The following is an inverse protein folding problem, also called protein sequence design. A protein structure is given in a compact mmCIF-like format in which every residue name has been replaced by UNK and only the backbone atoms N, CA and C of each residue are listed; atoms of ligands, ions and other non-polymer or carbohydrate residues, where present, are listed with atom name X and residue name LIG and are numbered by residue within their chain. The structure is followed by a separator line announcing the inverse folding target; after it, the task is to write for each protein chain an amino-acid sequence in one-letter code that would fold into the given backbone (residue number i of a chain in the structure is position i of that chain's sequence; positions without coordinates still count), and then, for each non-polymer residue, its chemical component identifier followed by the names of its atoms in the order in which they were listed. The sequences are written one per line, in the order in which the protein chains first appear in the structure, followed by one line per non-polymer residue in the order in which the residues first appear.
data_IF_767655235028
#
_entry.id   IF_767655235028
#
_cell.length_a   1.000
_cell.length_b   1.000
_cell.length_c   1.000
_cell.angle_alpha   90.00
_cell.angle_beta   90.00
_cell.angle_gamma   90.00
#
_symmetry.space_group_name_H-M   'P 1'
#
loop_
_entity.id
_entity.type
_entity.pdbx_description
1 polymer ?
#
# COMPACT_ATOMS: atom_id res chain seq x y z
N UNK A 1 28.25 -38.11 -56.22
CA UNK A 1 28.01 -38.22 -54.85
C UNK A 1 28.49 -36.67 -54.86
N UNK A 2 27.56 -35.46 -54.28
CA UNK A 2 27.39 -34.39 -53.91
C UNK A 2 27.82 -33.75 -52.42
N UNK A 3 28.50 -32.86 -51.87
CA UNK A 3 28.44 -32.66 -50.78
C UNK A 3 27.41 -31.39 -50.30
N UNK A 4 27.75 -31.66 -48.54
CA UNK A 4 27.07 -31.28 -47.55
C UNK A 4 26.39 -29.67 -47.75
N UNK A 5 25.33 -29.17 -47.72
CA UNK A 5 24.53 -27.68 -47.34
C UNK A 5 24.94 -27.61 -46.70
N UNK A 6 25.65 -26.67 -45.82
CA UNK A 6 25.87 -25.94 -44.50
C UNK A 6 24.79 -24.88 -44.85
N UNK A 7 24.10 -24.91 -43.62
CA UNK A 7 22.57 -24.34 -43.10
C UNK A 7 23.14 -22.90 -42.04
N UNK A 8 22.91 -21.75 -43.34
CA UNK A 8 23.18 -19.92 -42.32
C UNK A 8 21.73 -19.83 -41.11
N UNK A 9 22.28 -20.28 -40.24
CA UNK A 9 20.71 -19.84 -39.38
C UNK A 9 20.80 -18.30 -39.07
N UNK A 10 19.88 -17.43 -40.00
CA UNK A 10 19.81 -15.72 -39.58
C UNK A 10 19.10 -15.40 -38.15
N UNK A 11 19.32 -15.21 -37.34
CA UNK A 11 18.48 -14.81 -35.92
C UNK A 11 17.49 -13.36 -36.41
N UNK A 12 17.26 -13.32 -37.23
CA UNK A 12 15.70 -12.40 -37.17
C UNK A 12 15.22 -11.81 -35.72
N UNK A 13 15.99 -11.12 -34.88
CA UNK A 13 15.43 -10.85 -33.35
C UNK A 13 14.33 -9.46 -34.11
N UNK A 14 12.94 -9.93 -34.18
CA UNK A 14 12.39 -9.02 -34.35
C UNK A 14 11.81 -8.52 -32.99
N UNK A 15 12.24 -7.29 -32.62
CA UNK A 15 11.98 -6.88 -31.32
C UNK A 15 10.01 -5.67 -32.13
N UNK A 16 9.75 -7.11 -30.91
CA UNK A 16 8.22 -6.42 -30.86
C UNK A 16 8.73 -4.91 -30.01
N UNK A 17 8.48 -3.72 -30.50
CA UNK A 17 7.91 -2.39 -29.96
C UNK A 17 6.49 -2.53 -29.80
N UNK A 18 5.91 -3.24 -28.80
CA UNK A 18 4.34 -3.32 -28.32
C UNK A 18 4.32 -1.60 -28.30
N UNK A 19 2.99 -1.04 -28.68
CA UNK A 19 2.44 0.11 -28.92
C UNK A 19 2.48 0.02 -27.86
N UNK A 20 3.34 1.80 -27.15
CA UNK A 20 3.30 2.42 -25.95
C UNK A 20 1.28 2.70 -25.79
N UNK A 21 0.67 2.09 -24.32
CA UNK A 21 -0.37 2.29 -24.08
C UNK A 21 -0.77 3.87 -24.38
N UNK A 22 -1.85 4.77 -25.19
CA UNK A 22 -2.14 6.30 -25.05
C UNK A 22 -1.64 6.36 -23.61
N UNK A 23 -0.97 7.70 -23.38
CA UNK A 23 -0.75 7.91 -22.36
C UNK A 23 -1.96 8.51 -21.53
N UNK A 24 -2.22 8.05 -20.44
CA UNK A 24 -3.52 8.54 -19.63
C UNK A 24 -3.89 9.71 -19.44
N UNK A 25 -4.86 10.65 -20.16
CA UNK A 25 -5.04 12.04 -19.74
C UNK A 25 -5.73 12.10 -18.41
N UNK A 26 -5.12 12.72 -17.60
CA UNK A 26 -5.62 13.20 -16.36
C UNK A 26 -6.15 14.53 -16.25
N UNK A 27 -7.44 14.40 -16.99
CA UNK A 27 -8.46 15.64 -16.22
C UNK A 27 -8.80 16.01 -14.87
N UNK A 28 -8.31 17.01 -14.71
CA UNK A 28 -8.48 17.93 -13.40
C UNK A 28 -8.95 19.18 -13.80
N UNK A 29 -9.85 18.96 -12.98
CA UNK A 29 -11.30 20.40 -12.96
C UNK A 29 -10.28 21.62 -12.76
N UNK A 30 -11.32 22.35 -13.45
CA UNK A 30 -10.50 23.73 -13.48
C UNK A 30 -10.33 24.10 -11.63
N UNK A 31 -9.10 25.41 -11.29
CA UNK A 31 -9.28 25.74 -9.88
C UNK A 31 -10.42 26.31 -9.40
N UNK A 32 -11.13 25.62 -8.39
CA UNK A 32 -11.76 26.58 -7.05
C UNK A 32 -11.71 27.24 -6.15
N UNK A 33 -12.32 28.76 -6.41
CA UNK A 33 -12.07 29.68 -5.62
C UNK A 33 -13.14 30.63 -4.68
N UNK A 34 -14.00 29.72 -4.41
CA UNK A 34 -15.19 29.95 -4.00
C UNK A 34 -16.34 29.55 -3.34
N UNK A 35 -17.33 30.27 -2.34
CA UNK A 35 -18.10 28.89 -2.12
C UNK A 35 -19.63 28.74 -3.18
N UNK A 36 -19.48 30.03 -4.10
CA UNK A 36 -20.43 30.32 -5.51
C UNK A 36 -20.73 29.14 -5.68
N UNK A 37 -19.70 28.08 -6.07
CA UNK A 37 -20.11 27.54 -6.79
C UNK A 37 -20.02 26.24 -6.73
N UNK A 38 -19.96 26.01 -5.71
CA UNK A 38 -20.26 24.39 -5.04
C UNK A 38 -21.17 23.69 -6.04
N UNK A 39 -22.69 24.73 -5.52
CA UNK A 39 -23.84 23.77 -6.04
C UNK A 39 -23.53 23.24 -7.37
N UNK A 40 -23.12 24.34 -8.04
CA UNK A 40 -22.81 23.70 -9.64
C UNK A 40 -22.34 22.77 -9.80
N UNK A 41 -20.94 22.89 -8.92
CA UNK A 41 -19.91 21.89 -9.12
C UNK A 41 -20.46 20.46 -8.66
N UNK A 42 -21.36 20.31 -7.68
CA UNK A 42 -21.83 19.19 -7.38
C UNK A 42 -23.24 18.86 -8.19
N UNK A 43 -23.94 19.23 -8.23
CA UNK A 43 -24.75 18.79 -9.73
C UNK A 43 -24.11 18.55 -11.03
N UNK A 44 -22.81 19.26 -11.40
CA UNK A 44 -22.05 18.76 -12.29
C UNK A 44 -21.16 17.11 -12.32
N UNK A 45 -20.92 17.04 -10.78
CA UNK A 45 -20.09 15.56 -10.26
C UNK A 45 -21.01 14.81 -10.65
N UNK A 46 -22.56 14.89 -9.86
CA UNK A 46 -23.35 13.92 -10.01
C UNK A 46 -23.88 13.48 -11.15
N UNK A 47 -23.70 14.29 -12.59
CA UNK A 47 -24.54 14.28 -13.63
C UNK A 47 -23.72 13.46 -13.93
N UNK A 48 -21.82 13.05 -13.86
CA UNK A 48 -21.04 12.37 -14.07
C UNK A 48 -20.97 11.17 -13.59
N UNK A 49 -22.05 10.89 -12.44
CA UNK A 49 -21.64 9.63 -11.70
C UNK A 49 -22.11 8.23 -12.61
N UNK A 50 -23.04 8.34 -13.76
CA UNK A 50 -23.30 7.02 -14.55
C UNK A 50 -22.03 6.79 -15.71
N UNK A 51 -21.31 7.39 -15.54
CA UNK A 51 -19.97 6.76 -16.45
C UNK A 51 -18.93 7.14 -16.15
N UNK A 52 -18.72 6.22 -14.68
CA UNK A 52 -17.56 5.56 -13.69
C UNK A 52 -18.22 4.23 -13.40
N UNK A 53 -17.59 3.73 -13.60
CA UNK A 53 -18.04 1.94 -13.38
C UNK A 53 -16.56 1.86 -12.46
N UNK A 54 -17.28 2.38 -11.14
CA UNK A 54 -16.41 1.78 -9.66
C UNK A 54 -16.78 -0.06 -9.22
N UNK A 55 -15.70 -0.89 -9.12
CA UNK A 55 -15.35 -1.57 -8.09
C UNK A 55 -16.25 -1.77 -6.92
N UNK A 56 -17.63 -1.79 -6.74
CA UNK A 56 -18.24 -1.82 -5.60
C UNK A 56 -19.19 -3.16 -5.30
N UNK A 57 -18.73 -3.02 -3.40
CA UNK A 57 -19.55 -4.41 -3.39
C UNK A 57 -18.20 -5.37 -2.40
N UNK A 58 -17.20 -4.36 -2.28
CA UNK A 58 -16.37 -5.32 -0.80
C UNK A 58 -16.80 -4.09 0.31
N UNK A 59 -16.73 -5.49 1.63
CA UNK A 59 -16.57 -5.03 3.06
C UNK A 59 -15.89 -4.99 3.65
N UNK A 60 -15.36 -4.16 4.48
CA UNK A 60 -14.95 -5.13 6.05
C UNK A 60 -15.32 -5.17 7.08
N UNK A 61 -14.58 -6.45 7.67
CA UNK A 61 -15.09 -6.87 9.03
C UNK A 61 -13.83 -6.64 9.86
N UNK A 62 -13.95 -6.23 11.22
CA UNK A 62 -13.02 -6.21 11.95
C UNK A 62 -12.80 -7.94 12.77
N UNK A 63 -12.01 -8.18 12.95
CA UNK A 63 -11.10 -9.39 13.25
C UNK A 63 -9.96 -9.37 13.77
N UNK A 64 -9.85 -8.12 14.68
CA UNK A 64 -8.73 -7.97 15.35
C UNK A 64 -8.51 -9.27 16.55
N UNK A 65 -9.19 -9.12 17.32
CA UNK A 65 -9.53 -11.00 18.16
C UNK A 65 -9.35 -11.85 17.71
N UNK A 66 -9.78 -12.21 16.33
CA UNK A 66 -9.11 -13.54 16.01
C UNK A 66 -7.80 -13.33 15.10
N UNK A 67 -7.47 -12.00 14.83
CA UNK A 67 -5.95 -12.18 13.91
C UNK A 67 -4.95 -12.47 15.00
N UNK A 68 -5.03 -12.42 15.92
CA UNK A 68 -3.65 -12.49 16.82
C UNK A 68 -2.79 -11.29 16.58
N UNK A 69 -3.38 -9.82 16.35
CA UNK A 69 -2.51 -8.89 16.41
C UNK A 69 -3.03 -8.43 17.34
N UNK A 70 -2.04 -7.92 18.80
CA UNK A 70 -2.45 -7.13 19.77
C UNK A 70 -1.77 -5.65 20.43
N UNK A 71 -1.23 -5.24 18.83
CA UNK A 71 -0.21 -4.09 19.22
C UNK A 71 -1.35 -2.92 19.06
N UNK A 72 -1.28 -1.95 19.37
CA UNK A 72 -2.05 -0.58 19.80
C UNK A 72 -0.94 0.52 19.72
N UNK A 73 -0.74 1.53 18.19
CA UNK A 73 -0.36 2.33 18.53
C UNK A 73 -0.13 3.32 19.46
N UNK A 74 0.78 3.89 20.35
CA UNK A 74 0.23 4.90 20.98
C UNK A 74 1.16 5.94 20.74
N UNK A 75 0.23 7.20 20.46
CA UNK A 75 0.87 8.62 20.37
C UNK A 75 1.46 9.05 21.67
N UNK A 76 2.55 10.12 21.27
CA UNK A 76 2.89 10.79 22.69
C UNK A 76 1.48 11.30 23.84
N UNK A 77 2.03 11.71 24.81
CA UNK A 77 0.99 12.10 26.25
C UNK A 77 1.03 13.97 25.38
N UNK A 78 1.55 14.69 25.02
CA UNK A 78 2.12 16.13 25.14
C UNK A 78 1.01 16.75 23.80
N UNK A 79 0.89 15.62 22.74
CA UNK A 79 0.11 16.12 21.53
C UNK A 79 -1.15 16.74 21.56
N UNK A 80 -1.53 16.49 23.25
CA UNK A 80 -3.12 17.26 23.23
C UNK A 80 -2.86 18.66 24.39
N UNK A 81 -1.83 18.44 24.76
CA UNK A 81 -1.47 18.96 26.32
C UNK A 81 -1.43 20.64 26.13
N UNK A 82 -0.58 21.02 25.43
CA UNK A 82 -0.11 22.25 25.11
C UNK A 82 -0.36 22.64 23.87
N UNK A 83 -0.53 23.42 23.22
CA UNK A 83 -1.32 24.05 21.78
C UNK A 83 0.01 23.90 20.97
N UNK A 84 0.68 23.00 20.70
CA UNK A 84 2.18 22.98 20.00
C UNK A 84 1.40 23.66 18.54
N UNK A 85 1.44 24.12 17.50
CA UNK A 85 1.30 24.40 16.01
C UNK A 85 1.53 23.47 15.26
N UNK A 86 3.12 22.83 15.72
CA UNK A 86 3.25 21.37 15.02
C UNK A 86 3.77 20.53 16.08
N UNK A 87 2.91 19.38 16.20
CA UNK A 87 3.20 18.59 16.67
C UNK A 87 3.45 16.85 15.53
N UNK A 88 5.04 16.58 15.91
CA UNK A 88 5.60 15.48 14.98
C UNK A 88 5.32 14.43 15.67
N UNK A 89 4.78 13.47 15.05
CA UNK A 89 5.00 12.04 15.69
C UNK A 89 5.79 10.99 14.67
N UNK A 90 7.07 11.38 14.71
CA UNK A 90 7.93 11.03 13.31
C UNK A 90 8.54 9.47 13.30
N UNK A 91 8.03 8.31 14.74
CA UNK A 91 8.37 7.29 14.36
C UNK A 91 7.51 5.80 14.20
N UNK A 92 6.83 6.52 13.80
CA UNK A 92 5.42 5.03 13.06
C UNK A 92 5.46 5.04 11.79
N UNK A 93 4.70 3.68 11.26
CA UNK A 93 4.79 2.93 10.24
C UNK A 93 5.00 1.53 10.04
N UNK A 94 4.37 1.26 8.76
CA UNK A 94 4.22 0.04 8.92
C UNK A 94 4.81 -0.49 7.41
N UNK A 95 5.64 -1.58 7.50
CA UNK A 95 5.66 -2.56 6.55
C UNK A 95 5.94 -4.06 6.21
N UNK A 96 5.51 -4.22 4.70
CA UNK A 96 4.69 -5.59 4.19
C UNK A 96 5.75 -6.40 3.67
N UNK A 97 6.51 -7.80 4.03
CA UNK A 97 7.51 -8.56 3.32
C UNK A 97 7.10 -9.67 3.69
N UNK A 98 7.37 -10.79 3.11
CA UNK A 98 7.73 -12.33 3.42
C UNK A 98 9.16 -12.20 4.40
N UNK A 99 9.27 -12.60 5.43
CA UNK A 99 10.48 -12.12 6.29
C UNK A 99 11.12 -13.16 6.72
N UNK A 100 10.49 -14.50 6.64
CA UNK A 100 10.72 -16.19 6.57
C UNK A 100 10.97 -16.98 5.49
N UNK A 101 10.28 -16.29 4.22
CA UNK A 101 10.54 -16.97 3.29
C UNK A 101 9.56 -18.12 3.15
N UNK A 102 8.38 -18.26 3.44
CA UNK A 102 7.30 -19.20 3.52
C UNK A 102 6.58 -18.66 2.34
N UNK A 103 6.28 -17.44 1.74
CA UNK A 103 5.56 -17.10 0.89
C UNK A 103 4.05 -16.52 1.32
N UNK A 104 4.00 -16.01 2.79
CA UNK A 104 2.85 -15.41 3.28
C UNK A 104 3.86 -13.96 4.03
N UNK A 105 2.87 -13.03 3.55
CA UNK A 105 3.12 -11.37 3.63
C UNK A 105 3.16 -11.06 5.19
N UNK A 106 4.30 -10.66 6.04
CA UNK A 106 4.42 -10.16 7.11
C UNK A 106 4.18 -8.93 7.40
N UNK A 107 4.29 -8.46 8.73
CA UNK A 107 3.69 -7.43 9.15
C UNK A 107 4.92 -6.70 10.49
N UNK A 108 5.50 -5.68 10.03
CA UNK A 108 6.17 -4.94 11.06
C UNK A 108 5.76 -4.02 11.01
N UNK A 109 5.87 -3.83 12.93
CA UNK A 109 4.99 -2.37 12.96
C UNK A 109 5.51 -1.52 13.76
N UNK A 110 5.79 -0.38 13.40
CA UNK A 110 6.90 0.60 13.98
C UNK A 110 6.50 1.44 15.18
N UNK A 111 6.65 1.39 16.08
CA UNK A 111 6.33 3.06 17.16
C UNK A 111 7.04 3.59 17.91
N UNK A 112 7.24 4.83 17.94
CA UNK A 112 7.89 6.19 18.78
C UNK A 112 7.75 5.29 20.24
N UNK A 113 7.00 5.01 20.46
CA UNK A 113 6.48 4.89 21.88
C UNK A 113 6.82 2.85 22.33
N UNK A 114 8.17 2.88 23.04
CA UNK A 114 7.62 1.22 23.25
C UNK A 114 8.17 0.50 22.25
N UNK A 115 7.84 -0.82 22.54
CA UNK A 115 8.76 -1.83 21.12
C UNK A 115 8.11 -1.62 19.67
N UNK A 116 8.65 -2.03 18.81
CA UNK A 116 8.06 -2.15 17.71
C UNK A 116 7.53 -3.80 17.69
N UNK A 117 6.51 -4.51 16.75
CA UNK A 117 6.19 -5.56 16.62
C UNK A 117 6.35 -6.10 15.46
N UNK A 118 6.81 -7.43 14.82
CA UNK A 118 7.05 -8.12 13.91
C UNK A 118 5.84 -9.64 14.08
N UNK A 119 5.29 -9.40 13.01
CA UNK A 119 4.12 -10.74 13.24
C UNK A 119 4.49 -11.22 11.55
N UNK A 120 4.30 -12.48 12.08
CA UNK A 120 4.29 -13.46 11.11
C UNK A 120 3.22 -13.98 10.70
N UNK A 121 2.29 -14.01 9.21
CA UNK A 121 1.45 -14.30 8.51
C UNK A 121 1.21 -15.99 8.76
N UNK A 122 0.37 -16.32 9.30
CA UNK A 122 -0.09 -17.37 9.50
C UNK A 122 -1.27 -18.18 8.30
N UNK A 123 -1.62 -16.96 7.47
CA UNK A 123 -2.62 -17.36 6.82
C UNK A 123 -3.98 -17.00 7.16
N UNK A 124 -5.09 -16.89 6.11
CA UNK A 124 -5.86 -16.67 6.71
C UNK A 124 -6.73 -15.37 7.59
N UNK A 125 -5.22 -14.47 7.70
CA UNK A 125 -5.53 -13.09 8.44
C UNK A 125 -5.21 -13.46 9.96
N UNK A 126 -4.63 -14.34 10.43
CA UNK A 126 -3.80 -14.77 11.08
C UNK A 126 -2.56 -14.64 11.59
N UNK A 127 -1.89 -14.08 12.55
CA UNK A 127 -0.57 -13.72 12.84
C UNK A 127 -0.43 -14.33 14.16
N UNK A 128 1.09 -14.59 14.38
CA UNK A 128 1.91 -15.02 15.68
C UNK A 128 2.31 -13.55 15.60
N UNK A 129 3.23 -13.23 16.90
CA UNK A 129 4.11 -12.44 17.13
C UNK A 129 5.49 -12.87 17.32
N UNK A 130 6.47 -12.26 16.38
CA UNK A 130 7.36 -13.43 16.34
C UNK A 130 8.68 -12.18 16.82
N UNK A 131 8.66 -11.07 17.14
CA UNK A 131 9.48 -10.30 17.31
C UNK A 131 10.63 -9.82 18.46
N UNK A 132 10.26 -11.17 19.58
CA UNK A 132 11.57 -11.47 20.55
C UNK A 132 12.17 -12.46 19.39
N UNK A 133 12.17 -13.36 18.85
CA UNK A 133 12.91 -14.19 18.11
C UNK A 133 13.59 -13.88 16.90
N UNK A 134 12.78 -12.72 15.97
CA UNK A 134 13.86 -12.29 15.14
C UNK A 134 14.82 -11.00 15.61
N UNK A 135 14.52 -10.26 17.26
CA UNK A 135 15.28 -9.28 17.94
C UNK A 135 15.13 -7.95 17.16
N UNK A 136 13.91 -7.74 16.79
CA UNK A 136 13.99 -7.07 16.31
C UNK A 136 13.09 -5.33 17.03
N UNK A 137 12.48 -5.77 18.13
CA UNK A 137 11.44 -4.90 19.31
C UNK A 137 12.31 -3.36 19.11
N UNK A 138 13.66 -3.40 19.29
CA UNK A 138 14.08 -2.38 19.70
C UNK A 138 13.48 -1.16 21.18
N UNK A 139 13.01 -2.45 22.63
CA UNK A 139 12.44 -1.71 23.46
C UNK A 139 13.01 -0.81 24.38
N UNK A 140 14.21 -0.08 23.90
CA UNK A 140 15.29 0.42 24.84
C UNK A 140 15.65 1.83 24.15
N UNK A 141 14.64 2.02 23.23
CA UNK A 141 14.71 3.25 22.56
C UNK A 141 14.66 4.61 23.40
#
# INVERSE_FOLDING_TARGET
MSPSRLALALLLAAAALGAQPPARVLRHPANDVGAATLEARKLLQEATLPTFGVFAGFGFADRVLESGIDFVHQSVDDSLRDWIPVHYDHGNGVSVADVDGDGDLDLYLLTQLGSNRLYRNLGGGRFEDMTAAAGVGLADR
#
